data_IF_882474790340
#
_entry.id   IF_882474790340
#
_cell.length_a   1.000
_cell.length_b   1.000
_cell.length_c   1.000
_cell.angle_alpha   90.00
_cell.angle_beta   90.00
_cell.angle_gamma   90.00
#
_symmetry.space_group_name_H-M   'P 1'
#
loop_
_entity.id
_entity.type
_entity.pdbx_description
1 polymer ?
#
# COMPACT_ATOMS: atom_id res chain seq x y z
N UNK A 1 -17.43 -13.62 5.30
CA UNK A 1 -16.82 -14.41 5.80
C UNK A 1 -14.96 -14.26 5.95
N UNK A 2 -14.44 -13.44 4.99
CA UNK A 2 -13.39 -13.44 4.63
C UNK A 2 -13.47 -11.57 5.03
N UNK A 3 -14.13 -10.82 4.57
CA UNK A 3 -14.45 -9.58 4.32
C UNK A 3 -14.00 -9.07 6.28
N UNK A 4 -14.85 -9.86 6.84
CA UNK A 4 -15.12 -9.70 8.21
C UNK A 4 -13.70 -9.60 8.93
N UNK A 5 -12.79 -10.19 8.81
CA UNK A 5 -11.94 -10.24 9.31
C UNK A 5 -10.67 -8.64 9.16
N UNK A 6 -10.49 -8.61 7.81
CA UNK A 6 -9.78 -6.74 7.61
C UNK A 6 -10.76 -5.78 8.79
N UNK A 7 -11.83 -6.27 8.36
CA UNK A 7 -12.83 -5.30 9.55
C UNK A 7 -12.53 -5.30 10.76
N UNK A 8 -12.71 -6.53 11.31
CA UNK A 8 -12.19 -6.31 12.89
C UNK A 8 -10.97 -6.45 13.25
N UNK A 9 -9.75 -6.12 11.91
CA UNK A 9 -8.44 -6.20 12.60
C UNK A 9 -8.26 -4.40 12.57
N UNK A 10 -9.00 -3.66 11.87
CA UNK A 10 -9.23 -1.99 11.95
C UNK A 10 -8.78 -1.54 13.20
N UNK A 11 -9.77 -1.73 14.24
CA UNK A 11 -9.67 -1.40 15.92
C UNK A 11 -8.52 -1.80 16.20
N UNK A 12 -7.63 -3.25 15.90
CA UNK A 12 -6.17 -3.64 16.83
C UNK A 12 -5.65 -2.68 15.64
N UNK A 13 -5.44 -2.32 14.79
CA UNK A 13 -4.10 -1.81 14.32
C UNK A 13 -4.34 -0.25 14.79
N UNK A 14 -5.28 0.25 15.14
CA UNK A 14 -5.60 1.30 15.41
C UNK A 14 -4.99 2.17 17.19
N UNK A 15 -5.70 0.74 18.00
CA UNK A 15 -4.72 0.48 18.83
C UNK A 15 -3.31 0.26 18.99
N UNK A 16 -2.81 -0.10 18.46
CA UNK A 16 -1.37 -0.33 18.40
C UNK A 16 -0.36 0.45 17.76
N UNK A 17 -1.18 1.48 17.04
CA UNK A 17 -0.47 2.73 16.38
C UNK A 17 -1.00 4.02 17.53
N UNK A 18 -1.89 3.85 18.90
CA UNK A 18 -1.83 4.61 19.54
C UNK A 18 -1.01 4.32 20.60
N UNK A 19 -0.93 3.46 21.33
CA UNK A 19 0.38 2.78 21.81
C UNK A 19 1.76 3.43 21.41
N UNK A 20 2.08 2.88 19.80
CA UNK A 20 2.99 3.47 19.30
C UNK A 20 3.88 4.65 19.56
N UNK A 21 2.39 5.20 18.95
CA UNK A 21 2.64 7.30 19.05
C UNK A 21 2.82 7.60 20.57
N UNK A 22 2.39 7.03 21.64
CA UNK A 22 2.54 7.38 23.16
C UNK A 22 3.36 6.77 23.44
N UNK A 23 4.12 5.95 23.19
CA UNK A 23 5.17 5.39 23.39
C UNK A 23 6.60 6.37 23.09
N UNK A 24 6.66 6.95 21.49
CA UNK A 24 7.46 7.39 21.58
C UNK A 24 7.49 9.26 22.05
N UNK A 25 5.74 9.46 22.29
CA UNK A 25 5.62 10.98 23.19
C UNK A 25 6.50 10.53 24.18
N UNK A 26 6.22 9.50 25.03
CA UNK A 26 7.08 8.94 26.53
C UNK A 26 8.24 9.31 26.30
N UNK A 27 8.91 8.95 25.21
CA UNK A 27 10.65 8.81 25.15
C UNK A 27 10.90 10.24 24.72
N UNK A 28 10.13 11.09 23.91
CA UNK A 28 10.40 11.86 23.25
C UNK A 28 11.39 11.65 21.92
N UNK A 29 10.88 10.32 21.53
CA UNK A 29 11.18 10.04 19.87
C UNK A 29 10.17 9.79 19.06
N UNK A 30 9.19 11.12 19.32
CA UNK A 30 7.94 11.06 17.82
C UNK A 30 8.58 10.72 16.56
N UNK A 31 7.91 9.92 16.23
CA UNK A 31 8.29 9.27 14.39
C UNK A 31 6.67 9.76 13.85
N UNK A 32 5.76 10.12 14.85
CA UNK A 32 4.31 10.60 14.08
C UNK A 32 4.15 12.27 13.65
N UNK A 33 3.60 12.53 12.45
CA UNK A 33 3.33 13.60 11.99
C UNK A 33 2.41 13.57 11.47
N UNK A 34 1.42 14.28 11.89
CA UNK A 34 -0.60 14.53 11.31
C UNK A 34 -0.49 14.50 10.19
N UNK A 35 -0.52 15.20 9.22
CA UNK A 35 -0.40 15.43 7.77
C UNK A 35 -0.09 14.02 7.48
N UNK A 36 1.12 13.66 7.43
CA UNK A 36 1.74 11.92 6.68
C UNK A 36 1.25 11.06 7.62
N UNK A 37 0.58 11.02 8.75
CA UNK A 37 -0.32 9.67 9.02
C UNK A 37 -1.41 10.16 8.03
N UNK A 38 -2.52 11.26 8.52
CA UNK A 38 -3.72 11.26 7.83
C UNK A 38 -3.48 10.95 6.11
N UNK A 39 -2.07 11.16 5.77
CA UNK A 39 -1.94 10.71 3.89
C UNK A 39 -2.14 9.40 4.18
N UNK A 40 -1.18 9.03 4.94
CA UNK A 40 -1.03 7.32 5.02
C UNK A 40 -2.44 6.57 5.20
N UNK A 41 -3.35 6.85 6.11
CA UNK A 41 -4.25 6.38 6.39
C UNK A 41 -5.66 6.89 5.38
N UNK A 42 -5.10 7.73 4.95
CA UNK A 42 -6.02 7.81 3.40
C UNK A 42 -6.42 7.42 2.00
N UNK A 43 -4.53 6.97 2.15
CA UNK A 43 -4.33 5.84 1.17
C UNK A 43 -4.52 4.47 1.52
N UNK A 44 -5.03 4.01 2.62
CA UNK A 44 -5.62 3.19 3.16
C UNK A 44 -6.67 2.77 2.65
N UNK A 45 -7.65 3.85 3.11
CA UNK A 45 -9.10 4.14 3.17
C UNK A 45 -9.30 4.16 1.35
N UNK A 46 -8.55 4.70 0.37
CA UNK A 46 -8.43 5.10 -0.88
C UNK A 46 -8.57 3.18 -1.60
N UNK A 47 -7.45 2.67 -1.06
CA UNK A 47 -7.50 0.95 -1.68
C UNK A 47 -8.37 0.22 -0.98
N UNK A 48 -8.74 0.58 0.61
CA UNK A 48 -10.45 -0.56 0.20
C UNK A 48 -11.16 0.20 -0.71
N UNK A 49 -11.49 1.49 -1.02
CA UNK A 49 -13.07 1.80 -1.70
C UNK A 49 -12.16 0.91 -3.05
N UNK A 50 -11.53 1.40 -3.91
CA UNK A 50 -10.92 0.58 -5.07
C UNK A 50 -10.91 -1.20 -5.00
N UNK A 51 -10.37 -1.64 -3.65
CA UNK A 51 -10.68 -3.07 -3.31
C UNK A 51 -12.25 -3.32 -3.40
N UNK A 52 -13.13 -2.60 -2.62
CA UNK A 52 -14.76 -2.73 -2.69
C UNK A 52 -15.55 -2.88 -4.36
N UNK A 53 -14.65 -2.19 -5.20
CA UNK A 53 -14.86 -2.45 -6.60
C UNK A 53 -14.40 -3.06 -7.61
N UNK A 54 -13.13 -3.54 -7.66
CA UNK A 54 -12.03 -4.36 -7.61
C UNK A 54 -11.59 -5.73 -7.45
N UNK A 55 -12.68 -6.53 -6.07
CA UNK A 55 -12.52 -7.27 -5.69
C UNK A 55 -11.98 -8.70 -6.44
N UNK A 56 -13.18 -8.75 -7.57
CA UNK A 56 -12.80 -10.03 -8.36
C UNK A 56 -11.61 -10.21 -9.18
N UNK A 57 -10.72 -8.62 -9.11
CA UNK A 57 -9.63 -8.71 -9.92
C UNK A 57 -8.34 -9.81 -9.45
N UNK A 58 -7.71 -9.60 -8.23
CA UNK A 58 -7.06 -10.94 -7.37
C UNK A 58 -7.16 -11.91 -7.14
N UNK A 59 -8.05 -12.13 -6.38
CA UNK A 59 -9.25 -13.62 -5.66
C UNK A 59 -9.69 -14.07 -6.67
N UNK A 60 -10.87 -12.98 -7.87
CA UNK A 60 -11.29 -13.58 -8.91
C UNK A 60 -10.89 -13.90 -10.25
N UNK A 61 -9.79 -13.61 -11.05
CA UNK A 61 -9.24 -13.65 -11.82
C UNK A 61 -8.28 -14.81 -10.69
N UNK A 62 -7.73 -15.07 -9.94
CA UNK A 62 -7.06 -16.24 -9.55
C UNK A 62 -7.97 -17.75 -9.53
N UNK A 63 -9.40 -17.32 -8.72
CA UNK A 63 -10.29 -18.35 -8.72
C UNK A 63 -10.47 -19.05 -10.12
N UNK A 64 -10.89 -17.76 -11.19
CA UNK A 64 -11.37 -18.48 -12.20
C UNK A 64 -9.84 -18.74 -13.47
N UNK A 65 -8.59 -18.71 -12.94
CA UNK A 65 -7.82 -19.31 -13.79
C UNK A 65 -7.73 -20.73 -13.15
N UNK A 66 -7.37 -20.79 -11.93
CA UNK A 66 -7.41 -21.90 -10.86
C UNK A 66 -7.91 -23.46 -11.82
N UNK A 67 -9.08 -23.64 -12.10
CA UNK A 67 -10.00 -25.13 -12.34
C UNK A 67 -8.99 -25.09 -14.02
N UNK A 68 -8.13 -24.43 -15.32
CA UNK A 68 -7.48 -25.10 -15.99
C UNK A 68 -6.10 -24.94 -15.46
N UNK A 69 -5.58 -24.53 -14.74
CA UNK A 69 -4.33 -24.29 -14.27
C UNK A 69 -3.55 -25.64 -13.32
N UNK A 70 -4.30 -25.70 -12.60
CA UNK A 70 -4.27 -26.84 -11.20
C UNK A 70 -3.60 -28.23 -11.66
N UNK A 71 -2.28 -28.28 -11.56
CA UNK A 71 -1.89 -29.99 -11.82
C UNK A 71 -2.73 -31.57 -11.03
N UNK A 72 -2.89 -30.80 -9.54
CA UNK A 72 -3.67 -31.70 -8.50
C UNK A 72 -4.98 -30.78 -7.51
N UNK A 73 -5.70 -30.75 -8.33
CA UNK A 73 -7.05 -30.48 -7.51
C UNK A 73 -7.09 -31.60 -6.74
N UNK A 74 -7.94 -30.29 -5.49
CA UNK A 74 -7.85 -30.72 -4.49
C UNK A 74 -7.58 -31.91 -3.56
N UNK A 75 -6.23 -31.73 -3.67
CA UNK A 75 -5.13 -32.62 -2.84
C UNK A 75 -5.59 -32.24 -1.42
N UNK A 76 -5.59 -33.33 -0.26
CA UNK A 76 -6.04 -33.28 1.05
C UNK A 76 -5.31 -32.43 1.81
N UNK A 77 -3.96 -32.37 1.35
CA UNK A 77 -3.16 -31.40 1.81
C UNK A 77 -3.28 -30.05 2.40
N UNK A 78 -4.01 -29.52 1.40
CA UNK A 78 -4.93 -28.51 1.64
C UNK A 78 -5.75 -27.92 2.28
N UNK A 79 -6.51 -29.32 3.15
CA UNK A 79 -7.42 -29.13 4.14
C UNK A 79 -6.54 -29.39 5.12
N UNK A 80 -5.11 -29.62 5.87
CA UNK A 80 -3.94 -29.62 7.01
C UNK A 80 -3.53 -28.82 7.21
N UNK A 81 -3.24 -28.30 8.20
CA UNK A 81 -2.85 -27.08 8.92
C UNK A 81 -0.97 -27.08 8.09
N UNK A 82 -0.52 -27.95 7.65
CA UNK A 82 0.57 -28.15 6.72
C UNK A 82 0.37 -27.70 5.05
N UNK A 83 -0.80 -27.88 4.66
CA UNK A 83 -0.77 -26.82 3.63
C UNK A 83 -1.64 -25.67 3.77
N UNK A 84 -2.23 -25.13 4.89
CA UNK A 84 -1.89 -23.54 5.51
C UNK A 84 -0.63 -23.02 5.44
N UNK A 85 0.49 -23.95 5.81
CA UNK A 85 1.70 -23.26 6.04
C UNK A 85 2.51 -23.48 4.96
N UNK A 86 2.46 -24.57 3.99
CA UNK A 86 2.73 -24.60 2.64
C UNK A 86 2.30 -23.47 1.79
N UNK A 87 0.67 -23.09 1.54
CA UNK A 87 0.38 -21.71 1.31
C UNK A 87 0.76 -20.54 1.52
N UNK A 88 1.23 -20.43 2.97
CA UNK A 88 1.87 -19.23 3.25
C UNK A 88 3.10 -18.94 3.10
N UNK A 89 3.95 -20.15 2.68
CA UNK A 89 5.07 -19.77 2.47
C UNK A 89 5.19 -19.80 0.87
N UNK A 90 3.88 -20.00 -0.10
CA UNK A 90 4.47 -20.49 -1.55
C UNK A 90 3.87 -18.94 -1.75
N UNK A 91 2.87 -17.89 -1.22
CA UNK A 91 2.38 -16.69 -1.28
C UNK A 91 4.12 -15.68 -1.02
N UNK A 92 4.46 -15.78 -0.13
CA UNK A 92 5.40 -15.23 0.98
C UNK A 92 6.30 -15.03 -0.29
N UNK A 93 7.25 -16.06 -1.19
CA UNK A 93 7.77 -16.04 -2.36
C UNK A 93 7.63 -15.73 -3.07
N UNK A 94 5.83 -15.96 -3.86
CA UNK A 94 5.56 -15.06 -5.10
C UNK A 94 5.30 -14.03 -4.79
N UNK A 95 4.79 -13.32 -3.36
CA UNK A 95 4.77 -11.81 -3.21
C UNK A 95 6.50 -11.34 -3.16
N UNK A 96 7.31 -12.09 -2.97
CA UNK A 96 8.81 -11.50 -2.84
C UNK A 96 9.57 -11.12 -4.52
N UNK A 97 8.60 -12.21 -5.35
CA UNK A 97 9.13 -11.75 -6.79
C UNK A 97 8.27 -10.46 -7.26
N UNK A 98 7.18 -10.42 -6.80
CA UNK A 98 6.34 -9.51 -7.11
C UNK A 98 6.48 -7.92 -6.80
N UNK A 99 6.95 -8.51 -5.38
CA UNK A 99 7.86 -6.85 -4.70
C UNK A 99 9.06 -6.51 -4.97
N UNK A 100 10.22 -7.53 -5.80
CA UNK A 100 11.18 -7.40 -6.51
C UNK A 100 10.74 -7.01 -7.42
N UNK A 101 9.87 -7.07 -8.35
CA UNK A 101 9.69 -6.29 -9.87
C UNK A 101 9.18 -5.49 -9.73
N UNK A 102 8.43 -4.53 -8.43
CA UNK A 102 7.87 -3.40 -8.25
C UNK A 102 8.93 -2.76 -7.74
N UNK A 103 10.28 -2.94 -7.59
CA UNK A 103 11.50 -1.75 -7.09
C UNK A 103 12.18 -1.65 -8.77
N UNK A 104 12.64 -3.19 -9.39
CA UNK A 104 13.27 -2.81 -10.30
C UNK A 104 12.30 -2.65 -11.66
N UNK A 105 11.11 -2.88 -11.99
CA UNK A 105 10.26 -2.09 -12.94
C UNK A 105 9.58 -0.79 -12.74
N UNK A 106 9.99 0.42 -13.83
CA UNK A 106 9.45 1.44 -13.78
C UNK A 106 7.73 1.45 -13.62
N UNK A 107 7.03 0.52 -14.79
CA UNK A 107 5.20 0.04 -14.17
C UNK A 107 4.81 -0.21 -12.93
N UNK A 108 5.58 -1.00 -12.40
CA UNK A 108 4.86 -1.68 -11.04
C UNK A 108 5.79 -1.17 -10.02
N UNK A 109 6.80 0.17 -10.08
CA UNK A 109 7.19 0.78 -9.28
C UNK A 109 5.88 2.25 -9.18
N UNK A 110 5.36 2.42 -10.25
CA UNK A 110 4.43 3.50 -9.94
C UNK A 110 3.24 2.77 -9.16
N UNK A 111 2.57 1.28 -9.23
CA UNK A 111 1.56 0.57 -8.48
C UNK A 111 2.05 0.77 -7.17
N UNK A 112 3.34 0.92 -6.74
CA UNK A 112 4.22 0.29 -5.46
C UNK A 112 4.34 1.66 -5.03
N UNK A 113 5.15 2.46 -5.01
CA UNK A 113 5.66 3.78 -4.41
C UNK A 113 5.08 4.48 -4.01
N UNK A 114 3.65 4.43 -3.60
CA UNK A 114 2.82 5.32 -2.56
C UNK A 114 3.00 4.54 -0.98
N UNK A 115 3.25 3.49 -1.15
CA UNK A 115 3.44 3.01 0.12
C UNK A 115 5.11 3.15 0.44
N UNK A 116 5.72 3.42 -0.23
CA UNK A 116 7.02 4.28 0.21
C UNK A 116 7.46 5.67 0.34
N UNK A 117 6.38 6.38 -0.18
CA UNK A 117 6.34 7.91 -0.22
C UNK A 117 6.17 8.72 1.37
N UNK A 118 6.06 7.92 2.48
CA UNK A 118 6.03 8.52 3.68
C UNK A 118 7.50 8.98 4.01
N UNK A 119 7.56 10.17 4.65
CA UNK A 119 9.13 10.51 4.96
C UNK A 119 9.08 10.15 6.69
N UNK A 120 8.19 9.50 7.10
CA UNK A 120 8.19 8.71 8.94
C UNK A 120 7.58 7.26 8.70
N UNK A 121 8.57 6.67 9.28
CA UNK A 121 8.00 5.56 9.27
C UNK A 121 7.40 5.01 10.96
N UNK A 122 6.56 4.76 10.82
CA UNK A 122 5.27 3.96 11.78
C UNK A 122 4.82 2.99 11.06
N UNK A 123 3.37 2.74 12.49
CA UNK A 123 2.43 1.43 12.05
C UNK A 123 1.86 2.42 11.42
N UNK A 124 1.71 3.79 10.93
CA UNK A 124 0.41 4.29 10.13
C UNK A 124 1.40 4.12 8.55
N UNK A 125 2.20 4.10 8.71
CA UNK A 125 2.86 3.61 7.00
C UNK A 125 2.50 1.98 5.88
N UNK A 126 2.42 0.64 7.62
CA UNK A 126 2.18 -0.33 6.80
C UNK A 126 0.62 0.35 6.55
N UNK A 127 -0.31 1.21 6.76
CA UNK A 127 -1.68 1.31 6.20
C UNK A 127 -1.36 2.51 4.87
N UNK A 128 -0.17 2.64 4.71
CA UNK A 128 -0.04 3.39 3.29
C UNK A 128 0.30 2.54 2.48
N UNK A 129 -1.51 1.76 1.85
CA UNK A 129 -1.37 1.04 0.91
C UNK A 129 -1.84 1.19 -0.67
N UNK A 130 -0.77 0.48 -2.11
CA UNK A 130 -1.05 0.56 -3.02
C UNK A 130 -2.72 0.32 -3.25
N UNK A 131 -3.00 1.04 -4.12
CA UNK A 131 -4.66 0.96 -4.74
C UNK A 131 -4.59 0.33 -6.46
N UNK A 132 -3.87 0.54 -7.22
CA UNK A 132 -3.24 -0.55 -8.46
C UNK A 132 -2.73 -1.79 -8.36
N UNK A 133 -1.99 -2.06 -7.21
CA UNK A 133 -1.12 -3.77 -7.70
C UNK A 133 -2.05 -4.49 -8.09
N UNK A 134 -3.21 -4.85 -7.50
CA UNK A 134 -4.28 -5.91 -7.70
C UNK A 134 -4.66 -6.22 -9.11
N UNK A 135 -4.60 -5.22 -10.37
CA UNK A 135 -4.35 -4.77 -11.45
C UNK A 135 -2.97 -5.73 -12.50
N UNK A 136 -1.91 -5.86 -11.96
CA UNK A 136 -0.94 -5.99 -12.45
C UNK A 136 -0.38 -7.17 -11.39
N UNK A 137 -0.34 -7.34 -9.99
CA UNK A 137 0.01 -8.64 -9.16
C UNK A 137 -0.03 -9.64 -9.63
N UNK A 138 -1.83 -9.65 -9.72
CA UNK A 138 -2.44 -11.59 -9.73
C UNK A 138 -1.41 -12.71 -10.78
N UNK A 139 -0.66 -12.02 -11.57
CA UNK A 139 -0.04 -12.87 -12.44
C UNK A 139 0.77 -13.92 -11.51
N UNK A 140 1.87 -13.02 -10.61
CA UNK A 140 2.49 -13.65 -9.86
C UNK A 140 2.26 -14.48 -8.83
N UNK A 141 0.84 -15.18 -8.49
CA UNK A 141 0.51 -16.07 -7.91
C UNK A 141 -0.42 -16.96 -8.53
N UNK A 142 -0.17 -17.08 -10.05
CA UNK A 142 -0.39 -18.20 -11.02
C UNK A 142 0.21 -19.26 -10.23
N UNK A 143 1.51 -19.48 -9.82
CA UNK A 143 2.43 -20.78 -9.79
C UNK A 143 1.91 -21.45 -8.24
N UNK A 144 1.16 -20.75 -7.52
CA UNK A 144 0.51 -21.08 -6.58
C UNK A 144 -0.92 -22.07 -6.94
N UNK A 145 -1.55 -21.58 -8.14
CA UNK A 145 -2.85 -22.16 -9.14
C UNK A 145 -2.26 -23.57 -9.20
N UNK A 146 -1.13 -23.22 -10.12
CA UNK A 146 -0.43 -24.51 -10.96
C UNK A 146 -0.17 -25.86 -9.99
N UNK A 147 0.43 -24.94 -8.25
CA UNK A 147 0.33 -26.39 -7.24
C UNK A 147 -0.31 -26.55 -6.90
N UNK A 148 -1.89 -26.02 -7.44
CA UNK A 148 -3.17 -26.84 -6.80
C UNK A 148 -3.94 -26.38 -5.42
N UNK A 149 -2.96 -24.93 -4.99
CA UNK A 149 -3.37 -24.24 -4.00
C UNK A 149 -5.00 -23.69 -4.34
N UNK A 150 -5.90 -23.78 -3.29
CA UNK A 150 -7.30 -23.35 -3.48
C UNK A 150 -7.64 -22.34 -3.51
N UNK A 151 -8.62 -21.70 -4.18
CA UNK A 151 -8.90 -19.92 -3.89
C UNK A 151 -8.95 -19.14 -2.37
N UNK A 152 -9.56 -20.19 -1.40
CA UNK A 152 -9.99 -20.10 -0.22
C UNK A 152 -8.82 -19.73 0.42
N UNK A 153 -7.70 -20.89 0.20
CA UNK A 153 -6.19 -20.93 0.89
C UNK A 153 -5.07 -19.98 0.35
N UNK A 154 -5.67 -19.52 -0.77
CA UNK A 154 -4.47 -18.46 -1.73
C UNK A 154 -5.43 -17.24 -0.67
N UNK A 155 -6.35 -16.71 -0.53
CA UNK A 155 -6.94 -15.87 0.42
C UNK A 155 -6.51 -15.56 1.68
N UNK A 156 -6.48 -16.95 1.94
CA UNK A 156 -6.00 -16.80 3.63
C UNK A 156 -5.18 -16.31 3.86
N UNK A 157 -3.90 -17.33 3.17
CA UNK A 157 -2.16 -16.78 2.76
C UNK A 157 -1.89 -15.06 2.93
N UNK A 158 -2.64 -14.76 1.74
CA UNK A 158 -2.49 -13.62 1.76
C UNK A 158 -2.85 -12.59 3.10
N UNK A 159 -3.92 -12.97 3.47
CA UNK A 159 -4.41 -12.12 4.78
C UNK A 159 -3.18 -12.58 5.91
N UNK A 160 -2.60 -13.33 6.09
CA UNK A 160 -1.75 -13.64 6.76
C UNK A 160 -0.32 -12.78 6.64
N UNK A 161 -0.14 -12.85 5.22
CA UNK A 161 1.13 -12.23 4.59
C UNK A 161 1.03 -10.26 4.85
N UNK A 162 -0.02 -10.27 4.70
CA UNK A 162 -0.60 -8.55 4.63
C UNK A 162 -0.07 -7.97 6.20
N UNK A 163 -0.85 -9.23 7.28
CA UNK A 163 -1.06 -8.80 8.25
C UNK A 163 0.31 -9.02 9.35
N UNK A 164 1.07 -9.92 8.86
CA UNK A 164 2.88 -10.08 9.50
C UNK A 164 3.38 -8.78 8.75
N UNK A 165 2.84 -8.32 7.81
CA UNK A 165 3.91 -6.50 7.75
C UNK A 165 3.61 -5.37 8.14
N UNK A 166 2.44 -5.68 9.14
CA UNK A 166 2.01 -4.43 9.83
C UNK A 166 3.26 -4.09 10.79
N UNK A 167 3.41 -5.23 11.71
CA UNK A 167 4.02 -5.00 12.64
C UNK A 167 5.54 -4.36 12.46
N UNK A 168 5.70 -5.18 11.49
CA UNK A 168 7.75 -4.55 11.11
C UNK A 168 7.65 -3.49 10.37
N UNK A 169 6.87 -2.24 10.64
CA UNK A 169 6.56 -0.89 10.19
C UNK A 169 7.39 -0.11 11.61
N UNK A 170 8.41 -0.21 11.88
CA UNK A 170 8.15 0.98 13.23
C UNK A 170 9.82 0.95 13.31
N UNK A 171 10.17 2.03 13.84
CA UNK A 171 11.53 2.86 14.58
C UNK A 171 11.86 2.39 15.86
N UNK A 172 10.79 1.94 16.87
CA UNK A 172 11.00 1.28 18.13
C UNK A 172 11.80 0.28 18.14
N UNK A 173 11.85 -0.70 17.80
CA UNK A 173 11.96 -1.68 17.53
C UNK A 173 13.11 -2.03 16.52
N UNK A 174 14.34 -1.81 17.67
CA UNK A 174 15.73 -2.42 17.03
C UNK A 174 16.11 -3.65 15.90
N UNK A 175 17.20 -3.92 16.21
CA UNK A 175 17.67 -5.26 15.45
C UNK A 175 17.59 -6.46 16.26
N UNK A 176 16.68 -7.47 16.09
CA UNK A 176 16.27 -8.77 16.81
C UNK A 176 17.66 -9.38 17.02
N UNK A 177 18.70 -9.71 16.01
CA UNK A 177 19.82 -10.36 16.30
C UNK A 177 19.67 -10.89 14.97
N UNK A 178 19.71 -12.48 15.84
CA UNK A 178 19.04 -13.31 14.93
C UNK A 178 18.12 -13.91 14.31
N UNK A 179 16.94 -13.24 14.87
CA UNK A 179 16.03 -13.46 13.88
C UNK A 179 15.88 -12.56 12.85
N UNK A 180 16.49 -11.36 12.96
CA UNK A 180 17.06 -10.30 11.23
C UNK A 180 17.32 -11.16 10.07
N UNK A 181 17.95 -12.59 10.35
CA UNK A 181 18.48 -13.31 9.57
C UNK A 181 17.85 -14.40 8.61
N UNK A 182 16.22 -14.46 9.17
CA UNK A 182 15.06 -15.53 8.59
C UNK A 182 13.97 -14.61 8.84
N UNK A 183 13.82 -14.06 9.24
CA UNK A 183 12.76 -13.01 9.07
C UNK A 183 12.72 -11.60 8.82
N UNK A 184 11.61 -11.24 8.22
CA UNK A 184 11.49 -9.65 8.05
C UNK A 184 11.21 -9.01 9.22
N UNK A 185 12.27 -8.30 9.95
CA UNK A 185 12.48 -7.52 11.03
C UNK A 185 11.49 -6.41 10.87
N UNK A 186 11.70 -5.51 12.04
CA UNK A 186 11.81 -3.76 11.49
C UNK A 186 12.58 -3.50 11.50
N UNK A 187 14.06 -4.05 11.58
CA UNK A 187 14.88 -3.63 10.91
C UNK A 187 15.51 -3.70 9.61
N UNK A 188 15.11 -4.83 9.24
CA UNK A 188 14.93 -5.10 7.59
C UNK A 188 14.19 -4.03 7.01
N UNK A 189 12.85 -4.31 7.17
CA UNK A 189 12.09 -3.42 6.88
C UNK A 189 12.43 -1.91 6.97
N UNK A 190 12.53 -1.15 7.74
CA UNK A 190 13.59 -0.07 7.65
C UNK A 190 14.42 -0.18 6.53
N UNK A 191 15.08 -0.74 6.38
CA UNK A 191 16.15 -0.99 5.27
C UNK A 191 15.05 -0.74 3.96
N UNK A 192 14.36 -2.24 3.76
CA UNK A 192 13.79 -1.41 2.55
C UNK A 192 13.45 -0.67 1.92
N UNK A 193 12.57 0.53 3.39
CA UNK A 193 11.89 1.10 3.16
C UNK A 193 13.10 2.62 3.30
N UNK A 194 14.10 2.29 3.54
CA UNK A 194 15.08 3.57 2.88
C UNK A 194 15.65 3.58 1.91
N UNK A 195 16.20 5.51 1.52
CA UNK A 195 16.64 6.05 0.01
C UNK A 195 18.15 5.96 0.40
N UNK A 196 18.66 5.65 1.15
CA UNK A 196 20.06 5.59 1.36
C UNK A 196 20.56 4.62 0.13
N UNK A 197 21.76 5.19 -0.54
CA UNK A 197 22.10 4.62 -2.06
C UNK A 197 22.30 3.09 -1.41
N UNK A 198 23.03 2.82 -0.45
CA UNK A 198 23.47 1.21 -0.13
C UNK A 198 22.07 0.09 0.28
N UNK A 199 20.77 1.16 0.52
CA UNK A 199 19.66 0.40 0.76
C UNK A 199 18.58 0.48 -0.30
N UNK A 200 19.16 1.17 -0.94
CA UNK A 200 17.93 1.06 -2.69
C UNK A 200 18.26 -0.60 -2.74
N UNK A 201 17.06 -0.72 -3.87
CA UNK A 201 16.90 -2.15 -3.51
C UNK A 201 16.80 -3.62 -3.31
N UNK A 202 16.65 -2.93 -1.66
CA UNK A 202 17.25 -4.76 -1.24
C UNK A 202 15.69 -4.74 -0.10
N UNK A 203 15.70 -6.06 0.52
CA UNK A 203 14.69 -6.58 1.40
C UNK A 203 13.74 -6.74 1.10
N UNK A 204 12.77 -7.38 0.40
CA UNK A 204 12.08 -7.53 -0.40
C UNK A 204 11.22 -8.81 -0.23
N UNK A 205 11.36 -9.63 0.99
CA UNK A 205 10.82 -10.36 1.54
C UNK A 205 9.60 -9.76 2.66
N UNK A 206 8.45 -10.39 2.85
CA UNK A 206 7.43 -10.12 3.49
C UNK A 206 7.70 -10.36 4.98
N UNK A 207 7.27 -12.09 5.09
CA UNK A 207 7.68 -12.66 6.28
C UNK A 207 9.21 -13.16 5.80
N UNK A 208 9.92 -13.52 5.17
CA UNK A 208 11.10 -14.52 5.19
C UNK A 208 11.96 -13.87 4.67
N UNK A 209 13.21 -13.27 5.36
CA UNK A 209 14.38 -12.67 4.55
C UNK A 209 15.35 -13.97 3.89
N UNK A 210 14.41 -14.61 3.68
CA UNK A 210 15.29 -16.15 3.25
C UNK A 210 15.31 -15.93 1.70
N UNK A 211 14.41 -15.43 1.26
CA UNK A 211 13.85 -15.49 -0.35
C UNK A 211 15.38 -14.13 -0.93
N UNK A 212 15.14 -13.13 0.13
CA UNK A 212 16.50 -11.77 0.02
C UNK A 212 18.28 -12.65 -0.30
N UNK A 213 17.94 -13.44 0.74
CA UNK A 213 19.69 -14.37 0.74
C UNK A 213 19.82 -14.96 -0.40
N UNK A 214 18.47 -15.65 -0.93
CA UNK A 214 18.91 -16.94 -1.97
C UNK A 214 19.13 -15.97 -2.98
N UNK A 215 18.27 -14.66 -3.27
CA UNK A 215 18.32 -14.02 -4.23
C UNK A 215 19.23 -12.92 -5.01
N UNK A 216 20.24 -12.86 -4.02
CA UNK A 216 20.99 -11.80 -3.24
C UNK A 216 20.72 -10.41 -3.28
N UNK A 217 19.60 -10.06 -2.54
CA UNK A 217 18.90 -8.50 -2.51
C UNK A 217 19.15 -8.32 -0.59
N UNK A 218 19.38 -9.48 0.05
CA UNK A 218 19.44 -9.15 1.53
C UNK A 218 21.36 -7.91 1.72
N UNK A 219 20.43 -6.60 2.85
CA UNK A 219 21.11 -5.87 3.37
C UNK A 219 20.63 -5.50 4.55
N UNK A 220 21.71 -5.84 5.58
CA UNK A 220 21.27 -5.17 6.83
C UNK A 220 21.34 -4.03 7.34
N UNK A 221 20.72 -3.57 8.34
CA UNK A 221 20.72 -2.15 8.66
C UNK A 221 22.34 -1.77 9.42
N UNK A 222 22.63 -1.23 8.62
CA UNK A 222 24.46 -0.50 8.95
C UNK A 222 24.53 0.72 9.88
N UNK A 223 23.84 2.19 8.94
CA UNK A 223 23.73 3.19 9.19
C UNK A 223 21.99 3.44 9.35
N UNK A 224 21.88 4.94 9.99
CA UNK A 224 20.69 5.65 10.02
C UNK A 224 19.87 5.14 8.34
N UNK A 225 18.82 5.04 8.45
CA UNK A 225 17.79 5.16 7.38
C UNK A 225 16.96 6.24 7.39
N UNK A 226 17.18 6.67 5.76
CA UNK A 226 16.78 7.59 4.91
C UNK A 226 15.22 7.62 4.90
N UNK A 227 13.63 8.14 5.12
CA UNK A 227 12.84 7.50 3.99
C UNK A 227 12.36 8.64 3.38
N UNK A 228 11.17 8.10 2.80
CA UNK A 228 10.43 8.60 1.12
C UNK A 228 11.22 7.83 0.07
N UNK A 229 10.96 8.70 -0.76
CA UNK A 229 11.47 7.97 -2.13
C UNK A 229 12.54 9.51 -2.57
N UNK A 230 13.10 9.01 -3.85
CA UNK A 230 14.51 9.45 -4.23
C UNK A 230 13.79 10.80 -4.96
N UNK A 231 12.82 10.80 -5.30
CA UNK A 231 11.93 11.62 -6.12
C UNK A 231 10.84 12.14 -4.61
N UNK A 232 10.85 12.88 -3.65
CA UNK A 232 9.78 13.39 -3.01
C UNK A 232 8.19 13.53 -3.56
N UNK A 233 7.25 12.92 -2.83
CA UNK A 233 5.96 13.44 -3.24
C UNK A 233 5.79 15.03 -2.44
N UNK A 234 5.34 16.08 -3.46
CA UNK A 234 4.42 17.31 -3.15
C UNK A 234 3.35 17.16 -2.41
N UNK A 235 3.16 17.01 -1.17
CA UNK A 235 2.08 17.64 -0.86
C UNK A 235 1.40 15.88 0.18
N UNK A 236 0.01 16.18 0.62
CA UNK A 236 -0.79 15.19 1.25
C UNK A 236 -2.51 14.51 0.29
N UNK A 237 -2.33 14.74 -1.04
CA UNK A 237 -3.56 14.53 -1.89
C UNK A 237 -3.44 13.02 -2.50
N UNK A 238 -4.25 12.13 -1.50
CA UNK A 238 -4.38 10.87 -1.75
C UNK A 238 -4.43 10.54 -3.57
N UNK A 239 -5.02 11.21 -3.94
CA UNK A 239 -5.39 11.12 -5.92
C UNK A 239 -3.77 11.48 -6.22
N UNK A 240 -3.27 12.59 -6.03
CA UNK A 240 -1.73 13.12 -6.84
C UNK A 240 -0.94 11.99 -6.33
N UNK A 241 -0.88 11.18 -5.02
CA UNK A 241 -0.25 10.70 -4.73
C UNK A 241 0.19 9.37 -5.33
N UNK A 242 -1.48 8.79 -5.62
CA UNK A 242 -1.03 7.76 -6.54
C UNK A 242 -0.49 7.85 -8.49
N UNK A 243 -1.50 9.07 -8.47
CA UNK A 243 -1.45 9.45 -10.16
C UNK A 243 -0.04 10.07 -10.73
N UNK A 244 1.05 10.68 -9.59
CA UNK A 244 1.75 11.51 -10.40
C UNK A 244 2.86 10.63 -11.37
N UNK A 245 3.44 9.27 -10.58
CA UNK A 245 4.34 8.30 -10.94
C UNK A 245 3.60 7.85 -12.41
N UNK A 246 2.65 7.65 -12.62
CA UNK A 246 1.78 7.41 -13.68
C UNK A 246 2.01 8.33 -15.09
N UNK A 247 1.91 9.51 -14.02
CA UNK A 247 1.65 10.05 -15.35
C UNK A 247 2.89 11.01 -15.65
N UNK A 248 3.83 10.55 -15.06
CA UNK A 248 5.07 11.00 -15.63
C UNK A 248 5.75 9.56 -16.16
N UNK A 249 5.22 8.49 -15.55
CA UNK A 249 6.23 7.25 -16.37
C UNK A 249 5.19 7.80 -18.27
N UNK A 250 3.82 7.95 -18.01
CA UNK A 250 3.46 8.04 -19.48
C UNK A 250 3.85 9.14 -20.32
N UNK A 251 4.56 10.50 -19.63
CA UNK A 251 5.28 11.40 -20.08
C UNK A 251 6.62 10.90 -20.64
N UNK A 252 7.33 10.16 -20.03
CA UNK A 252 8.64 9.81 -20.17
C UNK A 252 8.28 8.59 -21.66
N UNK A 253 7.49 7.56 -21.74
CA UNK A 253 7.22 6.80 -22.84
C UNK A 253 6.84 7.71 -24.07
N UNK A 254 5.83 8.91 -23.76
CA UNK A 254 5.61 9.55 -24.94
C UNK A 254 6.84 10.58 -26.14
N UNK A 255 8.01 10.85 -24.45
CA UNK A 255 9.54 11.16 -24.84
C UNK A 255 10.20 10.32 -25.91
N UNK A 256 10.01 8.83 -25.43
CA UNK A 256 11.42 7.78 -26.07
C UNK A 256 11.36 7.85 -27.18
N UNK A 257 12.32 7.33 -28.06
CA UNK A 257 12.69 7.43 -29.49
C UNK A 257 12.83 6.31 -29.36
N UNK A 258 11.52 5.28 -30.17
CA UNK A 258 11.31 4.18 -30.83
C UNK A 258 10.79 3.21 -29.53
N UNK A 259 10.16 2.04 -30.33
CA UNK A 259 9.41 0.74 -29.02
C UNK A 259 10.52 0.18 -28.12
N UNK A 260 11.83 0.05 -28.38
CA UNK A 260 12.80 -0.10 -27.23
C UNK A 260 12.92 0.43 -26.60
N UNK A 261 13.04 1.89 -26.42
CA UNK A 261 13.32 2.87 -25.32
C UNK A 261 11.78 2.80 -24.89
N UNK A 262 10.61 3.20 -25.18
CA UNK A 262 9.53 2.76 -24.33
C UNK A 262 9.09 1.63 -23.48
N UNK A 263 9.71 0.09 -24.03
CA UNK A 263 9.81 -0.95 -23.40
C UNK A 263 10.65 -0.91 -22.59
N UNK A 264 12.06 -0.36 -22.54
CA UNK A 264 12.98 0.66 -21.60
C UNK A 264 12.09 0.86 -20.53
N UNK A 265 11.35 1.95 -20.66
CA UNK A 265 11.22 3.02 -20.04
C UNK A 265 10.01 2.35 -19.22
N UNK A 266 9.67 1.22 -18.97
CA UNK A 266 8.00 0.31 -18.64
C UNK A 266 9.14 -0.67 -17.73
N UNK A 267 9.92 -0.97 -18.45
CA UNK A 267 9.92 -2.24 -18.03
C UNK A 267 11.52 -2.75 -17.16
N UNK A 268 12.54 -1.48 -17.43
CA UNK A 268 13.63 -1.45 -16.49
C UNK A 268 13.47 -0.42 -15.55
N UNK A 269 14.48 -0.49 -14.29
CA UNK A 269 14.57 -0.02 -13.07
C UNK A 269 14.13 1.42 -13.23
N UNK A 270 13.45 2.50 -12.51
CA UNK A 270 12.62 3.45 -12.02
C UNK A 270 13.81 4.64 -12.69
N UNK A 271 15.07 4.36 -11.95
CA UNK A 271 16.33 5.59 -12.63
C UNK A 271 16.90 5.30 -13.87
N UNK A 272 16.59 4.26 -14.92
CA UNK A 272 16.87 4.13 -16.01
C UNK A 272 16.21 5.22 -16.87
N UNK A 273 16.90 5.48 -18.03
CA UNK A 273 16.58 6.79 -18.68
C UNK A 273 17.18 6.54 -20.56
N UNK A 274 16.57 6.74 -21.26
CA UNK A 274 17.23 6.15 -22.85
C UNK A 274 18.92 7.15 -23.21
N UNK A 275 19.67 6.41 -23.90
CA UNK A 275 20.91 7.61 -24.45
C UNK A 275 20.21 9.11 -24.93
N UNK A 276 21.44 10.00 -24.11
CA UNK A 276 21.04 11.45 -24.14
C UNK A 276 19.54 12.21 -23.70
N UNK A 277 18.85 11.07 -22.71
CA UNK A 277 17.61 11.90 -22.05
C UNK A 277 18.51 12.51 -21.03
N UNK A 278 17.59 14.22 -20.20
CA UNK A 278 18.22 14.95 -19.80
C UNK A 278 18.36 14.29 -18.06
N UNK A 279 19.22 14.36 -17.62
CA UNK A 279 19.28 13.93 -15.88
C UNK A 279 18.02 14.26 -15.31
N UNK A 280 17.40 13.61 -14.42
CA UNK A 280 16.62 13.68 -13.59
C UNK A 280 16.73 15.00 -12.22
N UNK A 281 16.56 16.09 -12.52
CA UNK A 281 16.67 17.18 -11.28
C UNK A 281 15.79 16.52 -10.32
N UNK A 282 16.41 16.12 -8.97
CA UNK A 282 15.59 16.56 -7.61
C UNK A 282 15.24 17.56 -7.46
N UNK A 283 13.94 17.30 -7.19
CA UNK A 283 12.93 18.64 -6.79
C UNK A 283 13.36 18.38 -5.10
N UNK A 284 13.72 19.99 -4.43
CA UNK A 284 14.01 20.01 -3.56
C UNK A 284 12.07 20.10 -2.86
N UNK A 285 11.40 18.90 -2.21
CA UNK A 285 10.31 19.34 -1.39
C UNK A 285 10.34 19.46 0.13
N UNK A 286 10.11 20.48 0.10
CA UNK A 286 9.84 20.88 1.76
C UNK A 286 9.08 19.45 2.36
N UNK A 287 9.88 18.88 3.89
CA UNK A 287 9.85 17.95 4.37
C UNK A 287 8.65 18.88 5.73
N UNK A 288 7.89 17.87 6.42
CA UNK A 288 6.54 18.80 7.22
C UNK A 288 6.57 20.40 7.02
N UNK A 289 5.56 20.53 6.18
CA UNK A 289 4.79 21.83 6.35
C UNK A 289 3.90 22.00 7.77
N UNK A 290 4.17 23.27 8.34
CA UNK A 290 3.52 23.01 9.57
C UNK A 290 1.71 23.23 9.29
N UNK A 291 1.01 22.54 9.78
CA UNK A 291 -0.30 22.27 9.28
C UNK A 291 -0.98 23.29 10.50
N UNK A 292 -2.04 24.75 10.14
CA UNK A 292 -2.14 25.20 10.92
C UNK A 292 -3.52 24.54 12.20
N UNK A 293 -3.76 25.30 13.24
CA UNK A 293 -4.71 24.52 13.97
C UNK A 293 -6.47 24.06 13.24
N UNK A 294 -6.63 25.08 12.19
CA UNK A 294 -8.11 24.71 11.92
C UNK A 294 -7.62 23.53 10.26
N UNK A 295 -7.03 23.87 10.00
CA UNK A 295 -7.03 22.90 8.92
C UNK A 295 -6.83 21.75 9.13
N UNK A 296 -5.96 21.50 10.75
CA UNK A 296 -5.74 20.03 10.86
C UNK A 296 -6.86 19.46 11.88
N UNK A 297 -7.97 20.51 12.57
CA UNK A 297 -8.96 19.89 12.70
C UNK A 297 -9.98 19.82 11.82
N UNK A 298 -10.17 20.36 10.79
CA UNK A 298 -11.02 20.17 9.62
C UNK A 298 -10.57 18.45 8.86
N UNK A 299 -8.99 18.19 8.72
CA UNK A 299 -8.48 17.07 8.34
C UNK A 299 -9.24 16.20 9.06
N UNK A 300 -9.18 16.01 9.87
CA UNK A 300 -8.94 14.96 10.98
C UNK A 300 -10.77 14.46 11.08
N UNK A 301 -11.52 15.82 11.41
CA UNK A 301 -12.99 15.71 11.09
C UNK A 301 -13.88 14.55 10.03
N UNK A 302 -13.06 15.32 8.77
CA UNK A 302 -13.59 14.33 7.24
C UNK A 302 -12.70 13.25 7.81
N UNK A 303 -11.35 12.98 7.95
CA UNK A 303 -11.13 11.62 8.11
C UNK A 303 -11.98 10.73 8.92
N UNK A 304 -12.25 11.31 9.84
CA UNK A 304 -13.22 9.99 10.75
C UNK A 304 -14.22 9.98 10.20
N UNK A 305 -15.02 11.38 9.62
CA UNK A 305 -16.38 10.87 8.39
C UNK A 305 -16.40 9.79 7.61
N UNK A 306 -14.99 9.95 6.72
CA UNK A 306 -14.88 8.94 5.74
C UNK A 306 -14.36 7.46 5.98
N UNK A 307 -13.76 7.49 7.20
CA UNK A 307 -13.52 5.98 8.01
C UNK A 307 -14.90 5.63 7.84
N UNK A 308 -15.81 6.09 8.72
CA UNK A 308 -17.30 5.63 9.06
C UNK A 308 -17.50 5.39 7.81
N UNK A 309 -18.12 6.24 6.68
CA UNK A 309 -18.73 6.04 5.42
C UNK A 309 -17.99 4.87 4.58
N UNK A 310 -16.43 4.37 4.46
CA UNK A 310 -15.72 3.86 4.01
C UNK A 310 -16.04 1.89 4.92
N UNK A 311 -16.13 2.19 6.08
CA UNK A 311 -16.50 1.18 6.88
C UNK A 311 -18.11 0.77 6.31
N UNK A 312 -19.01 1.40 6.35
CA UNK A 312 -20.50 1.41 6.10
C UNK A 312 -20.34 0.66 4.32
N UNK A 313 -19.69 1.18 3.67
CA UNK A 313 -19.25 0.64 2.44
C UNK A 313 -19.14 -1.03 1.97
N UNK A 314 -17.63 -0.91 3.03
CA UNK A 314 -17.46 -2.63 3.02
C UNK A 314 -18.26 -3.58 3.47
N UNK A 315 -19.37 -3.15 4.58
CA UNK A 315 -20.08 -4.06 4.85
C UNK A 315 -21.33 -4.59 4.31
N UNK A 316 -21.83 -3.06 3.68
CA UNK A 316 -22.61 -3.20 2.58
C UNK A 316 -22.25 -3.47 1.08
N UNK A 317 -21.08 -3.52 0.83
CA UNK A 317 -20.69 -3.51 -0.78
C UNK A 317 -21.02 -4.95 -1.52
N UNK A 318 -21.46 -5.93 -0.89
CA UNK A 318 -22.20 -7.19 -1.28
C UNK A 318 -23.63 -6.90 -1.64
N UNK A 319 -24.34 -5.98 -1.34
CA UNK A 319 -25.39 -5.40 -1.31
C UNK A 319 -26.01 -4.62 -2.08
N UNK A 320 -25.08 -3.71 -2.63
CA UNK A 320 -24.74 -2.71 -3.88
C UNK A 320 -24.59 -2.89 -5.07
N UNK A 321 -26.06 -2.52 -6.15
CA UNK A 321 -25.72 -2.78 -7.48
C UNK A 321 -24.43 -1.57 -7.79
N UNK A 322 -24.01 -1.98 -8.91
CA UNK A 322 -22.98 -1.27 -9.42
C UNK A 322 -23.26 0.36 -9.41
N UNK A 323 -24.02 1.04 -10.13
CA UNK A 323 -24.21 2.09 -9.94
C UNK A 323 -24.21 2.37 -8.46
N UNK A 324 -24.96 2.32 -7.62
CA UNK A 324 -24.37 2.45 -6.11
C UNK A 324 -23.74 2.37 -5.72
N UNK A 325 -22.75 0.99 -6.10
CA UNK A 325 -21.50 1.47 -5.69
C UNK A 325 -20.48 2.32 -6.23
N UNK A 326 -20.35 2.43 -7.62
CA UNK A 326 -19.70 3.64 -8.20
C UNK A 326 -20.39 4.68 -7.56
N UNK A 327 -21.54 5.25 -7.25
CA UNK A 327 -21.25 6.43 -6.55
C UNK A 327 -21.20 6.81 -5.24
N UNK A 328 -21.08 5.71 -4.55
CA UNK A 328 -20.83 5.45 -3.26
C UNK A 328 -19.00 5.38 -3.02
N UNK A 329 -18.65 5.02 -4.11
CA UNK A 329 -17.01 5.64 -4.12
C UNK A 329 -16.41 6.77 -4.79
N UNK A 330 -17.16 7.30 -5.97
CA UNK A 330 -16.93 8.45 -5.91
C UNK A 330 -17.02 9.66 -4.74
N UNK A 331 -18.23 9.24 -4.18
CA UNK A 331 -18.29 10.21 -2.80
C UNK A 331 -17.08 10.19 -1.86
N UNK A 332 -16.87 9.33 -1.60
CA UNK A 332 -15.50 9.07 -0.48
C UNK A 332 -14.53 9.26 -1.27
N UNK A 333 -13.43 9.14 -2.36
CA UNK A 333 -13.10 9.53 -3.34
C UNK A 333 -12.72 11.08 -3.18
N UNK A 334 -14.10 11.76 -3.35
CA UNK A 334 -13.92 13.20 -2.99
C UNK A 334 -13.85 13.75 -1.76
N UNK A 335 -14.13 13.21 -0.80
CA UNK A 335 -13.83 13.39 0.49
C UNK A 335 -12.40 13.07 1.03
N UNK A 336 -12.18 11.95 0.55
CA UNK A 336 -9.96 11.93 0.61
C UNK A 336 -9.37 12.72 0.14
N UNK A 337 -10.16 13.34 -1.25
CA UNK A 337 -9.21 14.71 -1.59
C UNK A 337 -8.93 15.41 -1.32
N UNK A 338 -10.69 15.87 -0.55
CA UNK A 338 -10.47 16.81 0.22
C UNK A 338 -9.41 17.24 1.84
N UNK A 339 -9.44 16.23 2.15
CA UNK A 339 -8.15 15.97 3.36
C UNK A 339 -7.34 16.48 2.93
N UNK A 340 -6.45 16.20 1.78
CA UNK A 340 -5.09 16.48 0.95
C UNK A 340 -4.92 17.65 0.62
N UNK A 341 -6.24 17.97 0.38
CA UNK A 341 -6.28 19.37 -0.57
C UNK A 341 -6.68 20.60 0.86
N UNK A 342 -7.25 20.43 2.07
CA UNK A 342 -7.00 21.58 3.02
C UNK A 342 -5.62 20.93 4.21
N UNK A 343 -5.16 19.96 3.89
CA UNK A 343 -3.62 20.03 4.16
C UNK A 343 -2.76 20.71 3.66
N UNK A 344 -3.18 20.61 1.78
CA UNK A 344 -1.90 21.19 0.87
C UNK A 344 -2.42 22.85 0.88
N UNK A 345 -3.55 23.62 1.56
CA UNK A 345 -3.71 24.65 1.63
C UNK A 345 -4.96 24.98 0.11
N UNK A 346 -4.65 24.06 -0.28
CA UNK A 346 -5.93 24.26 -1.72
C UNK A 346 -7.06 24.40 -1.37
N UNK A 347 -7.91 23.82 -0.46
CA UNK A 347 -9.16 24.34 0.09
C UNK A 347 -8.80 25.30 1.64
N UNK A 348 -9.87 25.83 1.89
CA UNK A 348 -9.98 26.42 3.21
C UNK A 348 -10.86 25.42 3.83
N UNK A 349 -10.58 25.38 5.38
CA UNK A 349 -11.54 24.42 6.14
C UNK A 349 -12.67 24.37 6.32
N UNK A 350 -13.74 25.29 5.81
CA UNK A 350 -15.13 25.37 5.85
C UNK A 350 -15.26 25.25 4.45
N UNK A 351 -14.72 25.12 3.34
CA UNK A 351 -15.02 24.02 2.29
C UNK A 351 -14.76 23.03 2.15
N UNK A 352 -13.74 22.68 2.88
CA UNK A 352 -13.84 20.98 3.01
C UNK A 352 -14.51 20.31 3.77
N UNK A 353 -14.94 20.84 4.75
CA UNK A 353 -16.57 20.65 5.79
C UNK A 353 -17.42 20.62 4.80
N UNK A 354 -17.99 21.34 4.08
CA UNK A 354 -18.75 21.47 2.54
C UNK A 354 -18.82 19.75 1.79
N UNK A 355 -17.97 19.70 1.42
CA UNK A 355 -17.48 18.59 0.70
C UNK A 355 -17.44 17.27 1.64
N UNK A 356 -17.48 17.09 2.98
CA UNK A 356 -17.55 16.31 4.17
C UNK A 356 -18.78 15.98 4.38
N UNK A 357 -19.64 16.94 4.11
CA UNK A 357 -21.35 16.89 4.82
C UNK A 357 -21.72 16.14 3.62
N UNK A 358 -21.19 16.80 1.96
CA UNK A 358 -21.84 16.20 0.58
C UNK A 358 -21.84 14.84 0.47
N UNK A 359 -20.21 14.05 0.37
CA UNK A 359 -19.70 13.19 0.46
C UNK A 359 -20.30 12.28 1.55
N UNK A 360 -20.56 12.46 2.56
CA UNK A 360 -21.55 11.74 3.78
C UNK A 360 -22.96 11.50 3.48
N UNK A 361 -23.62 12.53 3.40
CA UNK A 361 -24.82 12.53 2.69
C UNK A 361 -24.99 11.55 1.79
N UNK A 362 -24.20 11.74 0.66
CA UNK A 362 -24.30 10.86 -0.44
C UNK A 362 -24.18 9.27 -0.42
N UNK A 363 -23.05 9.01 0.29
CA UNK A 363 -22.54 7.82 0.61
C UNK A 363 -24.04 7.44 2.02
N UNK A 364 -24.43 7.61 2.48
CA UNK A 364 -25.45 7.48 3.44
C UNK A 364 -26.81 7.03 2.74
N UNK A 365 -27.11 8.00 1.80
CA UNK A 365 -28.36 7.86 1.00
C UNK A 365 -27.86 6.81 -0.36
N UNK A 366 -26.99 6.28 -0.71
CA UNK A 366 -26.92 5.08 -1.63
C UNK A 366 -26.99 4.13 -0.53
N UNK A 367 -26.07 3.74 0.41
CA UNK A 367 -26.15 2.75 1.11
C UNK A 367 -27.69 2.25 1.62
N UNK A 368 -28.95 3.04 1.60
CA UNK A 368 -30.01 3.02 2.29
C UNK A 368 -31.54 2.77 0.84
N UNK A 369 -30.33 2.79 -0.63
CA UNK A 369 -31.10 1.96 -1.49
C UNK A 369 -31.07 0.88 -2.02
N UNK A 370 -29.98 0.23 -1.12
CA UNK A 370 -29.90 -1.04 -1.59
C UNK A 370 -30.36 -1.77 -0.40
#
# INVERSE_FOLDING_TARGET
MTDDIVLYALPVFGLLMAIEFGWGLARGRNNYGLADTLASLSQGLLSQVVAACTQLIQIGLYALAFPFLTLTPHAALWQHWEGVVLAVLLYDFCDYWLHRVSHESALFWAAHVVHHQSRRFNLSTALRQESAYALSGWPFFLPMAVAGVPPAQFALAGIVVLFYQFWIHTEHIGSLGPLDRWLSTPSNHRVHHATNARYLDRNYGAILVVWDRLFGTFEPESEPCVYGTVVPLAGWDPLHAVSVNYVDLWRKVGRARGWRDRLGVLFRSPSWAPAGAPAATPKEVPVDARVARAQAAAAVALFLVSTACTGGLLWRADDLGRAALAGVAAALVAGLWAIGAVLDRRLPPWAAGLVGVASATATLLLLRLA
#
